data_IF_793948324204
#
_entry.id   IF_793948324204
#
_cell.length_a   1.000
_cell.length_b   1.000
_cell.length_c   1.000
_cell.angle_alpha   90.00
_cell.angle_beta   90.00
_cell.angle_gamma   90.00
#
_symmetry.space_group_name_H-M   'P 1'
#
loop_
_entity.id
_entity.type
_entity.pdbx_description
1 polymer ?
#
# COMPACT_ATOMS: atom_id res chain seq x y z
N UNK A 1 -17.61 20.71 -2.50
CA UNK A 1 -17.07 19.73 -0.90
C UNK A 1 -18.72 19.14 -0.75
N UNK A 2 -18.75 17.67 -1.29
CA UNK A 2 -19.82 16.66 -1.13
C UNK A 2 -19.92 16.62 0.21
N UNK A 3 -21.12 15.95 0.77
CA UNK A 3 -21.53 15.27 2.10
C UNK A 3 -20.60 13.66 2.01
N UNK A 4 -19.76 13.64 3.25
CA UNK A 4 -19.48 12.56 3.01
C UNK A 4 -20.03 11.74 4.38
N UNK A 5 -19.90 10.01 3.82
CA UNK A 5 -20.14 9.65 4.89
C UNK A 5 -18.95 8.84 5.45
N UNK A 6 -18.51 9.05 6.39
CA UNK A 6 -16.94 8.79 7.04
C UNK A 6 -17.14 7.46 7.94
N UNK A 7 -16.52 6.23 7.78
CA UNK A 7 -16.23 5.43 8.59
C UNK A 7 -15.54 5.43 9.64
N UNK A 8 -16.01 6.51 10.91
CA UNK A 8 -15.48 6.60 12.31
C UNK A 8 -15.43 4.86 13.21
N UNK A 9 -14.44 4.15 12.65
CA UNK A 9 -13.98 3.51 13.25
C UNK A 9 -12.13 3.52 13.67
N UNK A 10 -11.84 3.32 15.02
CA UNK A 10 -10.36 3.51 15.65
C UNK A 10 -9.87 2.34 14.96
N UNK A 11 -9.87 1.16 14.32
CA UNK A 11 -8.87 0.64 13.43
C UNK A 11 -9.13 0.98 11.82
N UNK A 12 -9.15 1.98 11.02
CA UNK A 12 -9.27 1.85 9.98
C UNK A 12 -8.29 3.28 9.73
N UNK A 13 -7.84 3.33 8.86
CA UNK A 13 -7.53 4.79 7.82
C UNK A 13 -8.31 4.94 6.85
N UNK A 14 -9.08 6.12 6.81
CA UNK A 14 -9.86 6.27 5.23
C UNK A 14 -8.65 7.31 4.37
N UNK A 15 -9.40 7.66 3.16
CA UNK A 15 -8.68 7.89 1.70
C UNK A 15 -7.99 9.49 2.58
N UNK A 16 -7.28 10.60 2.52
CA UNK A 16 -7.31 11.85 2.69
C UNK A 16 -7.96 12.15 1.63
N UNK A 17 -7.91 12.04 0.74
CA UNK A 17 -8.38 12.65 -0.69
C UNK A 17 -9.09 11.50 -1.79
N UNK A 18 -10.43 11.89 -3.08
CA UNK A 18 -10.61 11.79 -4.17
C UNK A 18 -9.39 11.23 -4.96
N UNK A 19 -9.93 10.02 -5.69
CA UNK A 19 -8.53 10.45 -6.83
C UNK A 19 -7.96 8.70 -6.64
N UNK A 20 -7.14 8.85 -7.61
CA UNK A 20 -6.58 7.17 -7.85
C UNK A 20 -5.25 6.63 -6.86
N UNK A 21 -5.34 5.53 -6.42
CA UNK A 21 -4.15 5.17 -5.71
C UNK A 21 -2.50 5.01 -7.29
N UNK A 22 -1.67 6.27 -7.25
CA UNK A 22 -0.71 5.75 -8.22
C UNK A 22 0.20 4.97 -7.83
N UNK A 23 0.85 4.55 -6.53
CA UNK A 23 1.95 4.37 -6.06
C UNK A 23 2.07 3.51 -4.43
N UNK A 24 1.89 2.70 -4.46
CA UNK A 24 2.25 2.15 -2.99
C UNK A 24 3.86 1.32 -2.85
N UNK A 25 4.12 2.10 -1.97
CA UNK A 25 6.21 1.17 -1.52
C UNK A 25 6.52 1.99 -0.42
N UNK A 26 7.79 1.14 -0.27
CA UNK A 26 8.23 1.70 1.19
C UNK A 26 9.49 2.88 0.67
N UNK A 27 9.20 3.88 1.81
CA UNK A 27 9.54 5.14 1.75
C UNK A 27 9.84 5.79 3.11
N UNK A 28 10.77 6.70 2.95
CA UNK A 28 11.12 7.68 4.44
C UNK A 28 9.91 8.98 4.39
N UNK A 29 9.70 9.40 5.72
CA UNK A 29 9.11 10.24 5.78
C UNK A 29 9.89 11.32 5.36
N UNK A 30 9.52 12.71 4.86
CA UNK A 30 10.41 13.93 4.22
C UNK A 30 10.66 14.08 6.19
N UNK A 31 12.14 14.52 5.37
CA UNK A 31 13.34 15.02 7.29
C UNK A 31 12.48 16.35 7.65
N UNK A 32 11.84 17.21 7.55
CA UNK A 32 11.58 18.06 8.02
C UNK A 32 10.31 17.64 9.17
N UNK A 33 9.57 16.32 8.73
CA UNK A 33 7.96 15.71 10.11
C UNK A 33 9.24 15.04 10.55
N UNK A 34 10.18 14.35 9.72
CA UNK A 34 10.16 12.78 9.98
C UNK A 34 11.11 12.58 11.88
N UNK A 35 10.27 11.86 12.49
CA UNK A 35 11.27 11.77 13.97
C UNK A 35 12.53 10.96 13.42
N UNK A 36 12.87 9.78 12.84
CA UNK A 36 13.59 8.67 12.41
C UNK A 36 13.55 8.82 11.18
N UNK A 37 14.66 7.95 10.42
CA UNK A 37 14.82 7.66 9.23
C UNK A 37 14.29 6.04 8.92
N UNK A 38 13.80 5.76 9.51
CA UNK A 38 12.98 5.16 9.38
C UNK A 38 12.20 4.64 8.01
N UNK A 39 11.57 3.68 7.25
CA UNK A 39 11.21 3.35 6.10
C UNK A 39 10.02 2.66 6.17
N UNK A 40 8.49 3.43 6.07
CA UNK A 40 7.53 3.22 6.30
C UNK A 40 6.66 2.77 4.85
N UNK A 41 5.23 2.23 5.16
CA UNK A 41 4.39 2.31 3.74
C UNK A 41 3.93 3.89 3.52
N UNK A 42 4.39 3.58 2.10
CA UNK A 42 3.64 5.42 1.47
C UNK A 42 2.80 4.61 0.98
N UNK A 43 1.49 5.32 0.67
CA UNK A 43 0.75 5.54 -0.27
C UNK A 43 0.31 6.78 -0.56
N UNK A 44 0.59 6.88 -2.34
CA UNK A 44 0.40 7.59 -3.09
C UNK A 44 -1.31 8.17 -4.05
N UNK A 45 -1.81 9.22 -3.42
CA UNK A 45 -3.09 9.48 -4.18
C UNK A 45 -2.99 10.51 -5.46
N UNK A 46 -3.57 9.90 -6.45
CA UNK A 46 -3.04 11.27 -6.88
C UNK A 46 -4.85 11.82 -7.52
N UNK A 47 -4.88 13.16 -7.58
CA UNK A 47 -6.23 13.85 -7.71
C UNK A 47 -5.96 15.01 -9.04
N UNK A 48 -6.47 14.20 -10.13
CA UNK A 48 -7.12 14.94 -11.54
C UNK A 48 -7.68 15.83 -11.28
N UNK A 49 -7.81 16.88 -12.39
CA UNK A 49 -8.83 18.12 -12.37
C UNK A 49 -10.32 18.25 -12.34
N UNK A 50 -10.56 16.79 -12.04
CA UNK A 50 -12.15 16.51 -11.88
C UNK A 50 -12.42 16.38 -10.44
N UNK A 51 -11.62 15.74 -9.61
CA UNK A 51 -11.46 15.33 -8.22
C UNK A 51 -12.15 16.28 -7.59
N UNK A 52 -12.27 16.30 -6.05
CA UNK A 52 -12.87 16.91 -5.08
C UNK A 52 -11.23 17.10 -4.40
N UNK A 53 -10.98 18.53 -4.55
CA UNK A 53 -9.46 19.03 -3.70
C UNK A 53 -9.57 19.24 -2.35
N UNK A 54 -10.79 18.96 -1.70
CA UNK A 54 -10.75 19.04 -0.72
C UNK A 54 -9.78 17.61 0.55
N UNK A 55 -8.94 17.92 1.46
CA UNK A 55 -8.24 16.79 2.02
C UNK A 55 -8.80 16.68 2.90
N UNK A 56 -8.66 15.63 3.52
CA UNK A 56 -9.64 14.83 4.95
C UNK A 56 -8.61 14.53 5.88
N UNK A 57 -8.82 13.95 7.30
CA UNK A 57 -7.92 13.64 7.78
C UNK A 57 -8.02 11.89 8.11
N UNK A 58 -6.87 10.92 7.66
CA UNK A 58 -7.27 9.89 7.36
C UNK A 58 -7.68 9.42 8.47
N UNK A 59 -7.25 9.64 9.71
CA UNK A 59 -7.34 9.30 10.91
C UNK A 59 -7.48 10.12 12.43
N UNK A 60 -8.51 9.61 13.37
CA UNK A 60 -8.36 10.84 14.14
C UNK A 60 -7.12 10.76 15.18
N UNK A 61 -6.38 11.75 15.37
CA UNK A 61 -5.09 12.06 16.18
C UNK A 61 -4.77 13.38 16.53
N UNK A 62 -3.70 13.55 17.11
CA UNK A 62 -3.23 14.98 17.59
C UNK A 62 -2.06 15.37 16.26
N UNK A 63 -2.45 16.51 15.82
CA UNK A 63 -1.06 17.09 15.34
C UNK A 63 -0.18 17.69 15.54
N UNK A 64 0.69 16.67 15.65
CA UNK A 64 1.76 16.61 16.47
C UNK A 64 3.01 17.86 15.74
N UNK A 65 3.19 17.53 14.65
CA UNK A 65 4.14 18.74 13.12
C UNK A 65 3.75 18.82 12.16
N UNK A 66 4.02 20.40 11.74
CA UNK A 66 3.14 20.82 10.64
C UNK A 66 4.40 21.50 9.96
N UNK A 67 4.84 21.26 8.38
CA UNK A 67 5.91 22.13 7.83
C UNK A 67 5.32 22.16 6.58
N UNK A 68 5.71 23.71 6.14
CA UNK A 68 5.52 24.06 5.01
C UNK A 68 6.53 24.22 3.76
N UNK A 69 6.65 23.70 3.07
CA UNK A 69 8.02 23.21 2.00
C UNK A 69 7.49 24.04 1.04
N UNK A 70 8.21 25.79 0.68
CA UNK A 70 8.37 26.36 -0.36
C UNK A 70 8.69 25.83 -1.94
N UNK A 71 8.24 25.37 -2.54
CA UNK A 71 8.64 24.40 -3.99
C UNK A 71 9.01 24.97 -5.38
N UNK A 72 9.37 24.38 -6.18
CA UNK A 72 9.09 24.61 -7.52
C UNK A 72 7.71 24.04 -7.56
N UNK A 73 7.15 23.95 -9.50
CA UNK A 73 6.37 23.15 -9.34
C UNK A 73 6.48 21.91 -10.57
N UNK A 74 6.74 21.13 -10.55
CA UNK A 74 6.88 20.18 -11.67
C UNK A 74 5.10 19.26 -11.15
N UNK A 75 5.16 18.25 -12.34
CA UNK A 75 3.63 17.32 -12.50
C UNK A 75 4.00 16.78 -11.09
N UNK A 76 2.76 16.76 -10.05
CA UNK A 76 2.58 15.84 -8.79
C UNK A 76 2.75 14.08 -9.22
N UNK A 77 2.10 14.23 -10.62
CA UNK A 77 2.62 12.59 -10.85
C UNK A 77 4.03 11.85 -10.95
N UNK A 78 5.09 12.58 -11.20
CA UNK A 78 6.27 12.53 -11.07
C UNK A 78 7.22 12.49 -9.74
N UNK A 79 7.71 11.03 -9.44
CA UNK A 79 8.41 10.78 -8.28
C UNK A 79 9.40 12.26 -7.94
N UNK A 80 10.14 13.22 -8.78
CA UNK A 80 10.62 14.04 -8.31
C UNK A 80 9.85 15.29 -7.59
N UNK A 81 8.47 15.27 -7.54
CA UNK A 81 7.84 16.49 -7.39
C UNK A 81 7.60 15.97 -5.88
N UNK A 82 7.83 15.30 -5.21
CA UNK A 82 8.20 14.58 -3.64
C UNK A 82 9.13 15.61 -3.11
N UNK A 83 9.90 15.64 -3.51
CA UNK A 83 11.22 16.41 -3.47
C UNK A 83 11.39 18.42 -3.50
N UNK A 84 10.98 18.39 -4.65
CA UNK A 84 10.86 20.09 -4.77
C UNK A 84 9.65 20.65 -5.01
N UNK A 85 8.57 20.10 -5.35
CA UNK A 85 6.99 20.49 -5.14
C UNK A 85 6.99 22.04 -4.00
N UNK A 86 6.17 22.90 -3.81
CA UNK A 86 5.52 22.94 -2.87
C UNK A 86 4.59 21.89 -2.22
N UNK A 87 4.89 21.84 -0.37
CA UNK A 87 3.79 20.78 0.40
C UNK A 87 3.93 21.39 1.55
N UNK A 88 2.77 20.99 1.79
CA UNK A 88 2.44 20.89 3.41
C UNK A 88 2.39 19.57 4.08
N UNK A 89 3.74 19.36 4.47
CA UNK A 89 3.94 17.79 5.86
C UNK A 89 3.14 18.17 6.92
N UNK A 90 2.02 17.02 7.40
CA UNK A 90 1.52 17.20 8.45
C UNK A 90 2.09 15.79 9.42
N UNK A 91 2.30 15.60 10.35
CA UNK A 91 2.62 14.62 10.99
C UNK A 91 1.43 14.65 11.83
N UNK A 92 0.83 13.51 12.61
CA UNK A 92 -0.47 13.22 13.03
C UNK A 92 0.34 12.06 14.36
N UNK A 93 0.24 11.47 15.66
CA UNK A 93 0.99 11.47 16.76
C UNK A 93 -0.77 10.11 17.38
N UNK A 94 -0.81 9.00 17.00
CA UNK A 94 -2.16 8.21 17.35
C UNK A 94 -2.10 8.35 18.68
N UNK A 95 -3.08 7.63 19.45
CA UNK A 95 -3.09 7.31 21.04
C UNK A 95 -2.16 6.36 21.67
N UNK A 96 -1.32 5.62 20.59
CA UNK A 96 -0.30 4.72 21.23
C UNK A 96 0.78 5.53 20.38
N UNK A 97 0.60 6.54 20.77
CA UNK A 97 1.97 7.30 19.89
C UNK A 97 3.21 7.05 18.70
N UNK A 98 2.54 6.24 17.91
CA UNK A 98 2.63 6.03 16.48
C UNK A 98 2.54 7.11 15.50
N UNK A 99 3.47 7.22 14.75
CA UNK A 99 2.98 8.21 14.17
C UNK A 99 2.99 8.01 12.34
N UNK A 100 1.67 9.47 12.05
CA UNK A 100 1.21 8.75 10.72
C UNK A 100 1.36 10.15 9.48
N UNK A 101 1.83 10.21 8.65
CA UNK A 101 2.23 11.13 8.02
C UNK A 101 1.37 11.72 6.60
N UNK A 102 1.15 12.54 6.54
CA UNK A 102 0.37 13.01 5.60
C UNK A 102 0.66 14.54 4.90
N UNK A 103 1.06 14.42 3.29
CA UNK A 103 1.73 15.38 2.78
C UNK A 103 0.55 15.88 1.43
N UNK A 104 0.40 16.90 1.54
CA UNK A 104 -0.36 17.32 0.65
C UNK A 104 1.13 18.46 -0.28
N UNK A 105 0.58 17.82 -1.39
CA UNK A 105 2.13 17.94 -2.55
C UNK A 105 1.28 18.79 -3.72
N UNK A 106 1.80 19.80 -4.52
CA UNK A 106 1.08 20.91 -5.11
C UNK A 106 1.55 20.32 -6.62
N UNK A 107 0.58 20.40 -7.69
CA UNK A 107 0.96 19.99 -8.84
C UNK A 107 1.58 21.71 -9.92
N UNK A 108 1.52 21.39 -11.02
CA UNK A 108 2.35 22.52 -11.75
C UNK A 108 0.90 23.29 -12.38
N UNK A 109 -0.02 23.14 -11.91
CA UNK A 109 -1.31 24.14 -12.92
C UNK A 109 -1.58 24.99 -11.26
N UNK A 110 -1.81 25.07 -10.55
CA UNK A 110 -2.55 25.39 -9.55
C UNK A 110 -1.75 25.29 -7.86
N UNK A 111 -1.01 27.08 -7.40
CA UNK A 111 0.17 26.79 -6.73
C UNK A 111 0.05 27.39 -5.64
N UNK A 112 -0.73 26.48 -4.41
CA UNK A 112 -1.45 26.76 -3.12
C UNK A 112 -2.42 26.16 -2.54
N UNK A 113 -1.57 25.50 -1.38
CA UNK A 113 -1.90 24.44 -0.64
C UNK A 113 -2.66 25.36 0.35
N UNK A 114 -3.65 25.20 1.12
CA UNK A 114 -4.72 25.78 2.23
C UNK A 114 -4.54 24.47 3.45
N UNK A 115 -3.78 24.66 4.52
CA UNK A 115 -3.91 24.19 5.58
C UNK A 115 -4.68 25.08 6.32
N UNK A 116 -5.25 24.21 7.50
CA UNK A 116 -5.77 25.09 8.64
C UNK A 116 -5.74 24.22 9.99
N UNK A 117 -4.96 23.59 10.03
CA UNK A 117 -4.23 22.91 11.03
C UNK A 117 -3.52 23.65 11.96
N UNK A 118 -3.49 23.45 13.13
CA UNK A 118 -2.14 24.03 14.22
C UNK A 118 -2.13 22.60 14.48
N UNK A 119 -0.53 23.29 15.38
CA UNK A 119 -0.07 22.38 16.01
C UNK A 119 -0.66 22.18 17.40
N UNK A 120 -0.53 20.42 18.08
CA UNK A 120 -0.98 20.11 19.11
C UNK A 120 -2.80 20.22 19.13
N UNK A 121 -3.25 20.40 17.72
CA UNK A 121 -5.03 20.40 17.76
C UNK A 121 -5.59 18.72 17.93
N UNK A 122 -6.36 18.39 17.90
CA UNK A 122 -7.12 17.63 18.05
C UNK A 122 -7.73 17.10 16.55
N UNK A 123 -7.84 16.33 16.34
CA UNK A 123 -8.43 15.93 15.03
C UNK A 123 -9.28 14.85 14.85
N UNK A 124 -10.93 15.09 14.27
CA UNK A 124 -11.27 13.42 13.87
C UNK A 124 -11.40 12.84 12.26
N UNK A 125 -11.28 11.86 12.30
CA UNK A 125 -11.25 10.99 11.03
C UNK A 125 -12.21 11.67 9.99
N UNK A 126 -12.08 12.05 8.48
CA UNK A 126 -12.29 12.33 7.89
C UNK A 126 -13.08 14.15 7.84
N UNK A 127 -12.48 14.56 9.10
CA UNK A 127 -12.39 16.35 9.30
C UNK A 127 -11.85 16.52 8.31
N UNK A 128 -12.03 17.84 7.53
CA UNK A 128 -11.23 18.54 6.70
C UNK A 128 -10.36 19.24 6.89
N UNK A 129 -9.33 19.03 6.64
CA UNK A 129 -8.13 20.09 7.05
C UNK A 129 -7.24 20.44 6.25
N UNK A 130 -7.47 20.99 4.56
CA UNK A 130 -6.90 21.54 3.97
C UNK A 130 -7.59 21.50 2.48
N UNK A 131 -7.10 22.00 1.21
CA UNK A 131 -7.02 21.88 -0.04
C UNK A 131 -6.18 22.28 -0.47
N UNK A 132 -5.78 21.61 -1.68
CA UNK A 132 -4.73 21.49 -2.38
C UNK A 132 -5.34 21.44 -3.75
N UNK A 133 -4.88 22.44 -4.91
CA UNK A 133 -5.26 22.67 -6.01
C UNK A 133 -4.82 21.83 -7.36
N UNK A 134 -5.70 22.20 -8.35
CA UNK A 134 -5.45 20.93 -9.35
C UNK A 134 -4.57 20.07 -9.85
N UNK A 135 -4.51 18.85 -9.79
CA UNK A 135 -3.62 18.23 -10.74
C UNK A 135 -2.09 18.00 -9.40
N UNK A 136 -2.95 17.76 -8.17
CA UNK A 136 -2.14 17.79 -7.27
C UNK A 136 -1.96 15.94 -7.02
N UNK A 137 -1.04 15.89 -5.58
CA UNK A 137 -1.25 14.08 -4.99
C UNK A 137 -1.07 13.99 -3.04
N UNK A 138 -1.81 13.41 -2.95
CA UNK A 138 -1.43 13.15 -1.41
C UNK A 138 -0.73 11.97 -1.05
N UNK A 139 0.68 12.08 -0.34
CA UNK A 139 1.19 10.99 0.03
C UNK A 139 0.82 10.34 1.93
N UNK A 140 0.41 9.34 2.07
CA UNK A 140 0.33 8.99 3.55
C UNK A 140 1.26 7.71 3.94
N UNK A 141 2.08 8.25 4.90
CA UNK A 141 3.24 7.30 5.29
C UNK A 141 2.49 6.95 6.74
N UNK A 142 2.55 5.65 6.83
CA UNK A 142 1.90 4.18 7.56
C UNK A 142 2.97 3.64 8.04
N UNK A 143 2.63 3.33 9.83
CA UNK A 143 3.86 2.16 10.09
C UNK A 143 3.32 0.96 9.94
N UNK A 144 3.89 0.12 10.53
CA UNK A 144 4.31 -1.05 9.67
C UNK A 144 2.79 -2.24 10.56
N UNK A 145 2.33 -1.75 11.48
CA UNK A 145 1.14 -2.17 11.92
C UNK A 145 -0.11 -2.50 11.11
N UNK A 146 -0.03 -1.28 10.17
CA UNK A 146 -1.49 -1.39 9.26
C UNK A 146 -1.18 -2.44 8.18
N UNK A 147 -2.05 -3.03 7.58
CA UNK A 147 -2.12 -3.50 6.50
C UNK A 147 -3.17 -2.91 5.22
N UNK A 148 -2.03 -2.33 4.72
CA UNK A 148 -2.99 -1.75 3.33
C UNK A 148 -3.71 -2.91 2.80
N UNK A 149 -4.86 -1.81 2.56
CA UNK A 149 -6.19 -2.38 2.13
C UNK A 149 -6.67 -2.15 0.50
N UNK A 150 -5.78 -1.85 -0.17
CA UNK A 150 -6.12 -0.95 -1.56
C UNK A 150 -5.12 -1.22 -2.68
N UNK A 151 -5.21 -1.64 -4.08
CA UNK A 151 -4.33 -1.47 -5.09
C UNK A 151 -3.89 0.03 -5.77
N UNK A 152 -3.12 -0.07 -6.15
CA UNK A 152 -2.53 0.69 -7.60
C UNK A 152 -3.65 0.85 -8.63
N UNK A 153 -3.65 1.73 -8.98
CA UNK A 153 -5.08 2.29 -10.04
C UNK A 153 -6.17 2.19 -9.58
N UNK A 154 -6.46 1.73 -7.96
CA UNK A 154 -7.58 1.76 -7.50
C UNK A 154 -8.19 3.21 -6.89
N UNK A 155 -9.66 3.45 -7.31
CA UNK A 155 -10.33 4.58 -7.13
C UNK A 155 -10.98 5.05 -5.41
N UNK A 156 -10.54 6.11 -5.09
CA UNK A 156 -10.29 6.71 -3.96
C UNK A 156 -11.78 7.84 -3.86
N UNK A 157 -12.68 7.87 -2.84
CA UNK A 157 -13.26 8.88 -2.30
C UNK A 157 -12.65 9.26 -0.99
N UNK A 158 -12.56 10.57 -0.62
CA UNK A 158 -11.80 11.50 0.36
C UNK A 158 -12.68 11.35 1.53
N UNK A 159 -12.30 10.81 2.63
CA UNK A 159 -12.57 10.35 3.94
C UNK A 159 -14.12 9.13 3.77
N UNK A 160 -14.08 8.66 2.86
CA UNK A 160 -14.76 7.21 2.99
C UNK A 160 -13.87 5.86 2.45
N UNK A 161 -13.28 5.92 1.37
CA UNK A 161 -12.25 4.72 0.96
C UNK A 161 -11.62 4.41 2.01
N UNK A 162 -11.66 2.77 2.74
CA UNK A 162 -10.50 2.75 3.77
C UNK A 162 -9.00 2.34 2.55
N UNK A 163 -8.36 2.93 3.25
CA UNK A 163 -6.78 2.15 2.55
C UNK A 163 -5.95 1.67 3.62
N UNK A 164 -6.28 1.39 4.53
CA UNK A 164 -5.76 0.65 5.50
C UNK A 164 -6.46 0.24 6.74
N UNK A 165 -5.79 -0.78 7.40
CA UNK A 165 -6.93 -1.25 8.76
C UNK A 165 -5.55 -1.51 9.90
N UNK A 166 -5.66 -1.58 10.56
CA UNK A 166 -4.58 -2.29 12.27
C UNK A 166 -4.96 -3.63 12.08
N UNK A 167 -3.39 -4.02 11.80
CA UNK A 167 -3.53 -5.54 11.81
C UNK A 167 -3.70 -6.27 13.39
N UNK A 168 -5.12 -7.06 13.00
CA UNK A 168 -5.45 -7.97 14.32
C UNK A 168 -4.14 -9.03 14.36
N UNK A 169 -3.64 -8.64 15.72
CA UNK A 169 -3.06 -9.44 16.50
C UNK A 169 -3.53 -11.00 16.95
N UNK A 170 -4.90 -10.70 16.52
CA UNK A 170 -5.27 -12.30 16.84
C UNK A 170 -5.92 -13.09 15.84
N UNK A 171 -5.33 -13.31 14.50
CA UNK A 171 -5.28 -14.29 13.51
C UNK A 171 -3.92 -14.99 12.66
N UNK A 172 -2.49 -14.79 13.59
CA UNK A 172 -1.77 -16.32 13.12
C UNK A 172 -1.99 -17.03 13.44
N UNK A 173 -2.62 -18.12 12.78
CA UNK A 173 -2.82 -19.48 13.24
C UNK A 173 -1.99 -19.79 12.72
N UNK A 174 -0.75 -20.95 13.44
CA UNK A 174 0.27 -21.42 12.73
C UNK A 174 -0.26 -22.50 11.88
N UNK A 175 0.75 -22.01 10.49
CA UNK A 175 0.44 -23.14 9.88
C UNK A 175 1.28 -24.42 10.13
N UNK A 176 0.33 -25.81 9.59
CA UNK A 176 1.27 -26.89 10.43
C UNK A 176 1.96 -26.86 9.70
N UNK A 177 3.12 -26.89 9.75
CA UNK A 177 4.78 -27.64 9.60
C UNK A 177 4.32 -28.66 9.13
N UNK A 178 4.29 -29.70 7.99
CA UNK A 178 4.40 -30.41 7.61
C UNK A 178 6.09 -31.46 8.07
N UNK A 179 5.91 -32.43 9.28
CA UNK A 179 6.86 -33.15 9.85
C UNK A 179 7.55 -34.22 8.98
N UNK A 180 8.48 -33.90 8.47
CA UNK A 180 9.02 -35.51 7.46
C UNK A 180 9.79 -35.63 8.49
N UNK A 181 9.82 -36.58 9.62
CA UNK A 181 10.57 -37.45 10.33
C UNK A 181 10.52 -38.90 9.54
N UNK A 182 11.59 -39.32 8.73
CA UNK A 182 11.61 -40.39 8.85
C UNK A 182 12.98 -40.61 9.38
N UNK A 183 13.34 -41.13 10.79
CA UNK A 183 14.47 -41.74 10.88
C UNK A 183 14.62 -43.11 10.95
N UNK A 184 15.64 -43.76 9.21
CA UNK A 184 15.39 -44.85 9.39
C UNK A 184 15.76 -45.41 10.63
N UNK A 185 15.71 -46.70 11.00
CA UNK A 185 16.00 -47.29 12.38
C UNK A 185 15.82 -49.11 11.55
N UNK A 186 17.08 -49.32 11.41
CA UNK A 186 17.85 -50.82 11.20
C UNK A 186 17.17 -51.93 12.22
N UNK A 187 16.49 -53.03 11.66
CA UNK A 187 16.30 -54.03 12.44
C UNK A 187 16.26 -55.64 10.96
N UNK A 188 17.33 -55.78 11.21
CA UNK A 188 17.57 -57.36 10.68
C UNK A 188 16.64 -58.17 11.53
N UNK A 189 16.10 -58.95 10.69
CA UNK A 189 15.63 -60.19 11.15
C UNK A 189 15.56 -60.91 9.78
N UNK A 190 15.51 -62.49 9.56
CA UNK A 190 15.80 -63.28 8.54
C UNK A 190 15.08 -64.37 8.73
N UNK A 191 14.10 -64.76 7.58
CA UNK A 191 13.64 -65.74 7.44
C UNK A 191 13.23 -66.25 6.19
N UNK A 192 12.93 -67.38 5.63
CA UNK A 192 13.60 -68.13 4.34
C UNK A 192 11.90 -68.29 3.44
N UNK A 193 11.63 -68.37 2.40
CA UNK A 193 10.95 -69.19 1.21
C UNK A 193 8.99 -68.25 1.28
N UNK A 194 8.89 -67.99 0.18
CA UNK A 194 7.70 -68.98 -0.90
C UNK A 194 7.99 -68.39 -2.15
N UNK A 195 7.61 -69.73 -3.28
CA UNK A 195 7.73 -69.17 -4.42
C UNK A 195 6.56 -69.14 -5.00
N UNK A 196 5.94 -68.15 -5.63
CA UNK A 196 5.60 -68.47 -7.19
C UNK A 196 5.34 -66.73 -8.32
N UNK A 197 5.84 -66.75 -8.98
CA UNK A 197 5.25 -67.29 -10.67
C UNK A 197 3.94 -66.31 -11.10
N UNK A 198 4.16 -65.31 -12.09
CA UNK A 198 3.21 -65.38 -13.28
C UNK A 198 3.60 -64.11 -13.66
N UNK A 199 4.05 -63.40 -14.72
CA UNK A 199 3.50 -63.74 -16.56
C UNK A 199 3.62 -62.18 -16.87
N UNK A 200 4.12 -61.74 -17.71
CA UNK A 200 3.63 -61.27 -18.73
C UNK A 200 3.19 -60.16 -18.90
N UNK A 201 3.29 -58.80 -19.69
CA UNK A 201 3.17 -58.09 -20.76
C UNK A 201 3.81 -57.26 -21.35
N UNK A 202 4.50 -56.57 -22.07
CA UNK A 202 4.64 -55.86 -22.66
C UNK A 202 3.69 -54.86 -23.50
N UNK A 203 4.29 -53.17 -23.86
CA UNK A 203 3.92 -52.65 -24.87
C UNK A 203 4.94 -51.01 -24.88
N UNK A 204 5.48 -51.28 -25.60
CA UNK A 204 6.30 -50.18 -26.09
C UNK A 204 5.14 -49.88 -27.66
N UNK A 205 4.82 -48.46 -26.89
CA UNK A 205 4.70 -47.30 -28.35
C UNK A 205 5.45 -45.97 -28.47
N UNK A 206 6.29 -46.22 -29.28
CA UNK A 206 7.40 -44.85 -29.63
C UNK A 206 6.51 -44.32 -31.12
N UNK A 207 6.54 -43.24 -31.10
CA UNK A 207 6.09 -42.36 -32.58
C UNK A 207 6.66 -41.05 -32.19
N UNK A 208 7.25 -40.35 -33.33
CA UNK A 208 8.54 -39.41 -33.15
C UNK A 208 7.45 -37.99 -34.21
N UNK A 209 8.04 -36.62 -33.50
CA UNK A 209 7.79 -35.35 -34.13
C UNK A 209 7.46 -35.24 -35.37
N UNK A 210 6.60 -33.95 -35.26
CA UNK A 210 6.91 -33.31 -36.36
C UNK A 210 6.78 -31.46 -35.94
N UNK A 211 7.58 -30.65 -36.51
CA UNK A 211 8.06 -29.72 -35.97
C UNK A 211 6.87 -28.94 -37.63
N UNK A 212 6.06 -28.02 -36.96
CA UNK A 212 5.52 -26.82 -37.61
C UNK A 212 6.48 -25.39 -37.28
N UNK A 213 6.76 -24.65 -38.53
CA UNK A 213 7.23 -23.10 -38.47
C UNK A 213 6.56 -22.44 -39.28
N UNK A 214 5.79 -21.53 -38.66
CA UNK A 214 5.02 -20.18 -39.46
C UNK A 214 5.49 -18.91 -39.49
N UNK A 215 6.29 -18.52 -39.77
CA UNK A 215 6.43 -17.25 -40.45
C UNK A 215 5.31 -15.97 -39.84
N UNK A 216 4.69 -15.14 -39.77
CA UNK A 216 4.11 -14.33 -40.47
C UNK A 216 4.93 -12.93 -40.07
N UNK A 217 4.45 -12.17 -41.56
CA UNK A 217 5.27 -11.25 -42.05
C UNK A 217 5.02 -9.57 -41.64
N UNK A 218 5.67 -9.16 -41.38
CA UNK A 218 5.30 -6.97 -40.74
C UNK A 218 4.94 -6.87 -42.45
N UNK A 219 3.90 -6.14 -42.17
CA UNK A 219 3.84 -4.94 -43.36
C UNK A 219 3.37 -3.67 -43.09
N UNK A 220 3.46 -2.57 -42.44
CA UNK A 220 3.03 -1.08 -43.00
C UNK A 220 2.95 -0.30 -40.89
#
# INVERSE_FOLDING_TARGET
DPNRVVLNQNNVLVSPADGIIQKIEKAKMPKEIASNDKEMNKISIFLNVFDVHVNRIPISAKVKKLSYHHGKFFNASLDKASEHNERQSVLLELNDKQEVGVIQIAGLIARRIVCDLKKDQEVSTGERFGIIRFGSRVDVYLPDHFEIKVLEGQRMIGGESVIAELKDIKKSKPAPSKSTSTKSMTISTNKKNIKKSTKTSTAKVKVSKSKVNTKVSDKK
#
